data_IF_364240715210
#
_entry.id   IF_364240715210
#
_cell.length_a   1.000
_cell.length_b   1.000
_cell.length_c   1.000
_cell.angle_alpha   90.00
_cell.angle_beta   90.00
_cell.angle_gamma   90.00
#
_symmetry.space_group_name_H-M   'P 1'
#
loop_
_entity.id
_entity.type
_entity.pdbx_description
1 polymer ?
#
# COMPACT_ATOMS: atom_id res chain seq x y z
N UNK A 1 4.91 37.35 -2.56
CA UNK A 1 4.84 37.87 -1.19
C UNK A 1 4.53 38.87 -1.17
N UNK A 2 2.67 39.04 -0.87
CA UNK A 2 2.12 40.00 -0.78
C UNK A 2 0.57 39.37 -0.31
N UNK A 3 0.06 39.85 1.09
CA UNK A 3 -1.88 39.81 1.45
C UNK A 3 -2.13 38.13 1.28
N UNK A 4 -1.55 37.37 2.58
CA UNK A 4 -3.02 36.60 3.48
C UNK A 4 -2.70 36.96 4.89
N UNK A 5 -4.10 37.55 4.93
CA UNK A 5 -4.89 37.97 6.39
C UNK A 5 -4.34 36.75 7.46
N UNK A 6 -3.60 37.41 8.11
CA UNK A 6 -3.36 36.28 9.61
C UNK A 6 -4.91 36.13 9.86
N UNK A 7 -5.13 35.00 10.36
CA UNK A 7 -6.09 33.81 10.62
C UNK A 7 -6.23 34.67 11.99
N UNK A 8 -7.85 35.02 11.91
CA UNK A 8 -8.57 35.68 12.95
C UNK A 8 -8.82 34.51 14.12
N UNK A 9 -8.47 34.94 15.20
CA UNK A 9 -8.56 34.02 16.10
C UNK A 9 -9.65 33.48 17.09
N UNK A 10 -10.67 33.89 16.43
CA UNK A 10 -11.95 33.35 16.66
C UNK A 10 -12.46 32.25 15.49
N UNK A 11 -10.97 31.85 14.34
CA UNK A 11 -11.56 30.73 13.70
C UNK A 11 -10.56 29.62 13.69
N UNK A 12 -10.03 29.93 15.05
CA UNK A 12 -8.93 28.48 15.45
C UNK A 12 -10.07 27.63 16.31
N UNK A 13 -10.25 26.98 15.78
CA UNK A 13 -11.37 25.42 16.75
C UNK A 13 -9.90 25.09 18.03
N UNK A 14 -10.71 25.99 19.09
CA UNK A 14 -9.88 25.63 20.20
C UNK A 14 -9.97 24.80 21.20
N UNK A 15 -11.14 23.69 20.83
CA UNK A 15 -11.71 22.32 20.97
C UNK A 15 -10.21 21.18 20.74
N UNK A 16 -9.95 21.48 19.53
CA UNK A 16 -8.15 20.95 19.26
C UNK A 16 -7.21 21.04 19.96
N UNK A 17 -7.07 22.06 20.58
CA UNK A 17 -5.82 23.10 21.17
C UNK A 17 -6.17 22.15 22.65
N UNK A 18 -7.34 22.74 23.23
CA UNK A 18 -8.01 22.12 24.92
C UNK A 18 -8.39 20.86 25.31
N UNK A 19 -8.58 20.10 24.53
CA UNK A 19 -8.78 18.93 25.10
C UNK A 19 -8.17 17.79 25.03
N UNK A 20 -6.48 18.23 26.06
CA UNK A 20 -6.02 17.00 26.02
C UNK A 20 -6.23 16.22 27.49
N UNK A 21 -7.43 15.65 27.11
CA UNK A 21 -7.64 14.35 27.97
C UNK A 21 -6.03 13.39 27.92
N UNK A 22 -5.56 13.07 28.78
CA UNK A 22 -4.49 12.92 28.79
C UNK A 22 -4.50 11.48 28.10
N UNK A 23 -5.33 10.12 27.90
CA UNK A 23 -5.98 9.14 28.08
C UNK A 23 -6.80 8.46 26.70
N UNK A 24 -7.55 10.11 25.82
CA UNK A 24 -8.43 9.52 25.15
C UNK A 24 -8.00 9.00 24.06
N UNK A 25 -9.08 7.95 24.08
CA UNK A 25 -8.55 7.14 22.75
C UNK A 25 -8.50 7.88 21.21
N UNK A 26 -7.73 8.13 20.46
CA UNK A 26 -8.35 9.09 19.18
C UNK A 26 -8.94 8.35 18.25
N UNK A 27 -9.75 9.30 17.68
CA UNK A 27 -11.01 8.58 17.10
C UNK A 27 -10.31 7.83 15.75
N UNK A 28 -9.69 8.48 15.01
CA UNK A 28 -8.53 7.44 14.41
C UNK A 28 -8.17 5.82 14.57
N UNK A 29 -7.53 6.02 16.15
CA UNK A 29 -7.32 4.71 17.09
C UNK A 29 -8.76 3.57 17.22
N UNK A 30 -9.85 4.40 17.31
CA UNK A 30 -11.00 3.63 17.75
C UNK A 30 -11.51 3.14 15.63
N UNK A 31 -11.35 3.74 15.17
CA UNK A 31 -11.67 2.96 13.60
C UNK A 31 -10.57 2.21 13.11
N UNK A 32 -9.67 2.20 13.48
CA UNK A 32 -8.29 1.29 13.55
C UNK A 32 -8.72 0.14 13.85
N UNK A 33 -9.27 -0.14 15.29
CA UNK A 33 -8.99 -0.91 16.02
C UNK A 33 -10.19 -1.62 15.45
N UNK A 34 -11.67 -1.10 15.38
CA UNK A 34 -12.78 -1.54 14.67
C UNK A 34 -12.84 -2.33 13.60
N UNK A 35 -11.88 -2.00 12.69
CA UNK A 35 -11.64 -2.68 11.28
C UNK A 35 -10.46 -3.50 11.46
N UNK A 36 -9.58 -3.30 12.40
CA UNK A 36 -8.47 -4.33 12.60
C UNK A 36 -8.67 -5.46 13.13
N UNK A 37 -9.80 -5.87 14.63
CA UNK A 37 -10.00 -6.62 14.97
C UNK A 37 -10.45 -7.57 14.65
N UNK A 38 -11.43 -7.51 13.62
CA UNK A 38 -12.36 -8.74 12.75
C UNK A 38 -10.95 -9.04 12.03
N UNK A 39 -10.44 -8.46 11.02
CA UNK A 39 -9.12 -8.99 9.90
C UNK A 39 -8.37 -9.83 10.97
N UNK A 40 -7.66 -9.82 11.96
CA UNK A 40 -7.00 -10.15 13.23
C UNK A 40 -7.96 -11.27 13.62
N UNK A 41 -8.84 -11.42 14.03
CA UNK A 41 -9.54 -12.73 14.40
C UNK A 41 -9.70 -13.40 13.11
N UNK A 42 -10.24 -13.22 11.67
CA UNK A 42 -10.17 -14.21 10.69
C UNK A 42 -9.08 -14.31 10.26
N UNK A 43 -7.99 -13.80 10.44
CA UNK A 43 -6.50 -14.45 10.17
C UNK A 43 -6.11 -15.23 11.42
N UNK A 44 -6.23 -15.51 12.20
CA UNK A 44 -6.39 -16.17 13.49
C UNK A 44 -7.27 -17.20 13.60
N UNK A 45 -8.45 -17.26 13.30
CA UNK A 45 -9.20 -18.82 12.78
C UNK A 45 -8.79 -19.17 11.45
N UNK A 46 -8.20 -18.71 10.10
CA UNK A 46 -7.49 -19.20 9.49
C UNK A 46 -6.42 -20.33 9.63
N UNK A 47 -5.43 -19.39 10.90
CA UNK A 47 -4.31 -20.21 11.02
C UNK A 47 -4.34 -21.23 11.74
N UNK A 48 -5.78 -21.50 12.70
CA UNK A 48 -5.84 -22.64 13.56
C UNK A 48 -7.34 -23.69 13.06
N UNK A 49 -8.00 -23.15 12.42
CA UNK A 49 -9.39 -24.06 12.35
C UNK A 49 -9.54 -24.52 10.85
N UNK A 50 -8.69 -23.67 9.74
CA UNK A 50 -9.00 -23.65 8.23
C UNK A 50 -7.73 -24.61 7.77
N UNK A 51 -8.40 -25.65 6.74
CA UNK A 51 -7.55 -26.22 6.01
C UNK A 51 -6.62 -25.52 4.63
N UNK A 52 -5.59 -25.40 4.27
CA UNK A 52 -5.54 -25.01 3.18
C UNK A 52 -6.13 -24.55 1.49
N UNK A 53 -7.24 -25.36 1.59
CA UNK A 53 -8.11 -25.83 0.66
C UNK A 53 -9.68 -25.87 1.42
N UNK A 54 -9.98 -25.41 2.23
CA UNK A 54 -11.17 -24.72 2.72
C UNK A 54 -11.37 -23.27 2.94
N UNK A 55 -12.49 -22.59 2.12
CA UNK A 55 -13.08 -21.56 2.05
C UNK A 55 -13.23 -21.38 3.62
N UNK A 56 -12.60 -20.05 4.29
CA UNK A 56 -12.86 -19.45 5.41
C UNK A 56 -14.06 -19.15 5.82
N UNK A 57 -14.70 -18.33 5.04
CA UNK A 57 -16.12 -18.02 5.59
C UNK A 57 -17.04 -19.63 5.60
N UNK A 58 -16.82 -20.43 4.80
CA UNK A 58 -17.75 -21.29 4.16
C UNK A 58 -17.27 -22.60 5.93
N UNK A 59 -16.27 -22.42 6.18
CA UNK A 59 -15.93 -23.30 8.09
C UNK A 59 -16.54 -22.67 8.82
N UNK A 60 -16.23 -21.23 8.52
CA UNK A 60 -16.80 -20.26 10.01
C UNK A 60 -18.12 -20.23 10.15
N UNK A 61 -18.73 -20.20 8.69
CA UNK A 61 -20.46 -20.69 8.93
C UNK A 61 -20.68 -21.55 9.29
N UNK A 62 -20.52 -23.07 8.87
CA UNK A 62 -20.74 -24.40 9.90
C UNK A 62 -19.99 -24.15 10.96
N UNK A 63 -18.86 -23.63 11.67
CA UNK A 63 -18.50 -23.67 13.04
C UNK A 63 -19.42 -22.87 13.69
N UNK A 64 -20.41 -21.55 13.54
CA UNK A 64 -21.02 -20.82 13.50
C UNK A 64 -22.96 -21.16 13.90
N UNK A 65 -23.07 -22.27 12.59
CA UNK A 65 -24.40 -22.97 12.76
C UNK A 65 -24.75 -21.68 11.69
N UNK A 66 -24.58 -20.83 11.10
CA UNK A 66 -25.04 -20.34 9.56
C UNK A 66 -24.63 -20.78 8.23
N UNK A 67 -24.33 -21.69 8.23
CA UNK A 67 -24.40 -22.40 6.98
C UNK A 67 -25.36 -22.12 5.69
N UNK A 68 -26.36 -22.69 6.74
CA UNK A 68 -27.94 -22.37 5.59
C UNK A 68 -27.78 -20.76 5.00
N UNK A 69 -27.75 -19.80 5.45
CA UNK A 69 -27.47 -18.30 5.52
C UNK A 69 -25.95 -18.25 4.26
N UNK A 70 -24.75 -18.77 5.16
CA UNK A 70 -23.99 -18.74 3.89
C UNK A 70 -24.69 -18.89 2.14
N UNK A 71 -24.83 -20.05 2.28
CA UNK A 71 -25.07 -20.74 0.97
C UNK A 71 -26.48 -20.03 0.45
N UNK A 72 -26.95 -19.37 0.98
CA UNK A 72 -27.96 -19.01 0.64
C UNK A 72 -27.36 -17.28 -0.28
N UNK A 73 -26.30 -16.74 0.19
CA UNK A 73 -25.94 -15.60 0.26
C UNK A 73 -24.55 -15.53 -1.21
N UNK A 74 -24.08 -17.05 -1.35
CA UNK A 74 -23.63 -17.38 -2.06
C UNK A 74 -22.21 -16.91 -2.72
N UNK A 75 -21.62 -16.63 -1.38
CA UNK A 75 -20.24 -15.47 -1.48
C UNK A 75 -19.16 -16.95 -1.14
N UNK A 76 -18.47 -16.92 -2.67
CA UNK A 76 -17.60 -17.87 -2.93
C UNK A 76 -15.98 -16.98 -3.07
N UNK A 77 -16.37 -15.63 -2.16
CA UNK A 77 -15.19 -15.09 -2.10
C UNK A 77 -13.82 -15.88 -0.47
N UNK A 78 -13.08 -16.56 -0.60
CA UNK A 78 -12.27 -16.65 -0.28
C UNK A 78 -11.01 -15.55 0.46
N UNK A 79 -10.89 -14.66 1.58
CA UNK A 79 -9.35 -13.79 1.31
C UNK A 79 -8.12 -14.71 1.50
N UNK A 80 -7.14 -14.47 0.77
CA UNK A 80 -5.91 -14.68 1.09
C UNK A 80 -4.96 -14.14 2.54
N UNK A 81 -4.10 -13.84 3.18
CA UNK A 81 -3.44 -13.20 4.10
C UNK A 81 -3.03 -12.44 3.63
N UNK A 82 -2.45 -12.60 2.00
CA UNK A 82 -2.00 -11.08 1.74
C UNK A 82 -3.25 -10.07 1.27
N UNK A 83 -4.46 -10.42 1.10
CA UNK A 83 -5.77 -10.03 0.63
C UNK A 83 -6.07 -9.37 2.17
N UNK A 84 -5.87 -9.90 3.06
CA UNK A 84 -5.95 -9.21 5.05
C UNK A 84 -4.92 -8.23 5.13
N UNK A 85 -3.99 -8.24 4.88
CA UNK A 85 -3.13 -7.40 5.30
C UNK A 85 -3.22 -5.88 4.39
N UNK A 86 -3.60 -6.42 3.19
CA UNK A 86 -3.97 -5.37 1.72
C UNK A 86 -5.06 -4.58 2.35
N UNK A 87 -6.61 -5.09 3.01
CA UNK A 87 -7.23 -4.16 3.86
C UNK A 87 -7.08 -3.26 4.59
N UNK A 88 -6.37 -4.13 5.60
CA UNK A 88 -5.56 -3.52 6.78
C UNK A 88 -5.11 -2.23 6.51
N UNK A 89 -4.13 -2.49 5.29
CA UNK A 89 -3.37 -1.26 4.91
C UNK A 89 -4.26 -0.10 4.27
N UNK A 90 -5.35 -0.42 3.51
CA UNK A 90 -6.07 0.29 2.84
C UNK A 90 -6.40 1.16 4.46
N UNK A 91 -7.30 0.46 5.54
CA UNK A 91 -7.64 0.86 6.54
C UNK A 91 -6.99 1.63 7.07
N UNK A 92 -5.39 1.33 7.66
CA UNK A 92 -4.48 2.50 7.82
C UNK A 92 -4.82 3.44 6.93
N UNK A 93 -4.30 3.64 5.63
CA UNK A 93 -4.72 4.75 5.13
C UNK A 93 -5.67 5.90 4.93
N UNK A 94 -7.27 4.84 4.73
CA UNK A 94 -8.29 5.93 5.08
C UNK A 94 -8.58 6.69 6.54
N UNK A 95 -7.74 5.53 7.88
CA UNK A 95 -7.57 6.13 9.01
C UNK A 95 -7.01 7.51 8.81
N UNK A 96 -5.89 7.56 8.41
CA UNK A 96 -4.61 8.13 8.86
C UNK A 96 -4.15 9.15 8.02
N UNK A 97 -4.56 9.01 6.78
CA UNK A 97 -4.05 10.07 5.39
C UNK A 97 -5.42 10.71 4.63
N UNK A 98 -6.66 9.68 4.39
CA UNK A 98 -7.95 9.98 3.85
C UNK A 98 -8.79 10.85 5.13
N UNK A 99 -9.36 10.36 6.00
CA UNK A 99 -10.10 11.01 6.74
C UNK A 99 -9.49 12.07 7.25
N UNK A 100 -8.44 12.53 7.76
CA UNK A 100 -7.76 14.22 8.19
C UNK A 100 -8.35 15.01 7.23
N UNK A 101 -7.87 14.61 5.32
CA UNK A 101 -7.76 15.45 4.02
C UNK A 101 -9.74 15.82 4.21
N UNK A 102 -10.48 15.16 4.74
CA UNK A 102 -11.63 14.86 4.77
C UNK A 102 -12.39 15.78 5.58
N UNK A 103 -11.73 15.94 6.94
CA UNK A 103 -12.07 16.46 7.90
C UNK A 103 -11.51 18.02 7.76
N UNK A 104 -10.28 18.45 7.26
CA UNK A 104 -9.85 19.53 6.84
C UNK A 104 -9.73 19.91 5.35
N UNK A 105 -10.60 20.67 4.81
CA UNK A 105 -11.51 20.46 3.21
C UNK A 105 -10.40 21.71 2.97
N UNK A 106 -10.42 23.14 4.22
CA UNK A 106 -9.32 24.22 3.50
C UNK A 106 -8.23 23.79 3.18
N UNK A 107 -6.89 22.54 4.06
CA UNK A 107 -6.04 22.22 3.68
C UNK A 107 -6.11 21.51 2.32
N UNK A 108 -6.56 20.26 2.05
CA UNK A 108 -7.12 19.77 1.45
C UNK A 108 -7.31 20.00 -0.32
N UNK A 109 -8.07 21.44 -0.39
CA UNK A 109 -8.01 21.74 -1.39
C UNK A 109 -6.57 22.99 -1.71
N UNK A 110 -6.17 23.24 -0.89
CA UNK A 110 -4.57 23.49 -0.84
C UNK A 110 -3.67 22.93 -1.32
N UNK A 111 -3.31 21.58 -0.55
CA UNK A 111 -2.78 20.35 -1.41
C UNK A 111 -2.52 20.10 -2.84
N UNK A 112 -4.48 20.10 -2.83
CA UNK A 112 -4.79 19.18 -4.16
C UNK A 112 -4.68 20.27 -5.64
N UNK A 113 -4.28 21.84 -5.19
CA UNK A 113 -4.76 22.47 -6.14
C UNK A 113 -2.69 22.74 -6.38
N UNK A 114 -1.80 22.55 -5.54
CA UNK A 114 -0.63 22.47 -5.54
C UNK A 114 -0.42 21.29 -6.31
N UNK A 115 -0.83 19.96 -5.96
CA UNK A 115 -0.71 19.05 -6.84
C UNK A 115 -0.67 19.23 -8.58
N UNK A 116 -1.97 19.81 -8.80
CA UNK A 116 -2.46 19.58 -10.25
C UNK A 116 -1.55 20.75 -11.33
N UNK A 117 -0.47 21.49 -10.59
CA UNK A 117 -0.04 22.59 -10.76
C UNK A 117 0.89 21.58 -11.22
N UNK A 118 1.73 20.35 -10.70
CA UNK A 118 2.85 19.71 -10.96
C UNK A 118 2.69 18.44 -11.91
N UNK A 119 2.43 18.87 -13.96
CA UNK A 119 2.16 18.14 -14.85
C UNK A 119 2.98 16.68 -14.39
N UNK A 120 3.82 16.35 -14.26
CA UNK A 120 4.37 15.17 -13.80
C UNK A 120 3.96 14.15 -12.72
N UNK A 121 3.40 15.04 -11.28
CA UNK A 121 2.78 14.11 -10.44
C UNK A 121 1.54 14.14 -10.99
N UNK A 122 0.58 15.02 -11.72
CA UNK A 122 -0.62 14.19 -12.12
C UNK A 122 -0.76 12.93 -13.41
N UNK A 123 0.59 13.20 -14.35
CA UNK A 123 0.36 11.87 -15.12
C UNK A 123 0.44 10.49 -14.42
N UNK A 124 1.23 10.79 -12.79
CA UNK A 124 1.82 9.78 -12.12
C UNK A 124 1.01 9.23 -11.20
N UNK A 125 -0.40 10.18 -10.73
CA UNK A 125 -1.45 10.00 -10.35
C UNK A 125 -2.59 9.08 -11.25
N UNK A 126 -2.78 9.55 -12.64
CA UNK A 126 -3.47 9.05 -13.56
C UNK A 126 -3.30 7.70 -13.78
N UNK A 127 -1.63 7.55 -13.93
CA UNK A 127 -1.24 6.18 -14.02
C UNK A 127 -1.42 5.25 -12.93
N UNK A 128 -1.18 5.79 -11.45
CA UNK A 128 -1.23 4.96 -10.21
C UNK A 128 -2.83 4.48 -9.92
N UNK A 129 -3.94 5.67 -10.66
CA UNK A 129 -5.30 5.15 -10.06
C UNK A 129 -5.68 4.25 -11.40
N UNK A 130 -4.86 4.34 -12.69
CA UNK A 130 -5.55 3.08 -13.72
C UNK A 130 -5.59 1.37 -13.30
N UNK A 131 -3.83 1.65 -12.56
CA UNK A 131 -2.91 0.09 -11.93
C UNK A 131 -4.25 -0.03 -10.81
N UNK A 132 -4.50 0.89 -10.03
CA UNK A 132 -4.77 0.66 -8.91
C UNK A 132 -6.55 0.06 -8.91
N UNK A 133 -7.33 0.93 -9.79
CA UNK A 133 -8.54 0.78 -10.28
C UNK A 133 -8.57 -0.35 -11.63
N UNK A 134 -7.65 -0.80 -12.09
CA UNK A 134 -7.72 -1.56 -12.70
C UNK A 134 -7.28 -3.06 -12.20
N UNK A 135 -6.35 -3.00 -10.94
CA UNK A 135 -6.06 -4.32 -10.03
C UNK A 135 -7.28 -4.66 -9.21
N UNK A 136 -7.89 -3.76 -8.98
CA UNK A 136 -9.59 -3.97 -7.60
C UNK A 136 -10.50 -4.22 -8.62
N UNK A 137 -10.65 -3.82 -9.68
CA UNK A 137 -12.09 -4.24 -11.05
C UNK A 137 -11.82 -4.94 -11.60
N UNK A 138 -10.28 -5.16 -12.69
CA UNK A 138 -9.88 -5.83 -13.45
C UNK A 138 -10.45 -7.93 -13.24
N UNK A 139 -10.15 -8.09 -12.14
CA UNK A 139 -10.41 -9.65 -11.64
C UNK A 139 -11.55 -10.13 -11.84
N UNK A 140 -12.63 -8.82 -11.63
CA UNK A 140 -14.52 -8.97 -11.57
C UNK A 140 -14.78 -9.83 -12.99
N UNK A 141 -13.84 -8.75 -14.02
CA UNK A 141 -14.85 -9.22 -15.30
C UNK A 141 -13.58 -9.97 -16.00
N UNK A 142 -11.99 -10.36 -15.92
CA UNK A 142 -11.21 -11.19 -16.03
C UNK A 142 -11.07 -12.14 -15.14
N UNK A 143 -10.84 -13.33 -15.55
CA UNK A 143 -10.67 -14.85 -14.82
C UNK A 143 -9.37 -14.77 -14.92
N UNK A 144 -8.95 -16.15 -13.75
CA UNK A 144 -7.32 -16.07 -13.85
C UNK A 144 -6.63 -16.72 -14.68
N UNK A 145 -5.12 -16.22 -14.96
CA UNK A 145 -4.56 -17.04 -16.50
C UNK A 145 -4.84 -18.49 -16.44
N UNK A 146 -5.45 -19.08 -16.68
CA UNK A 146 -5.53 -20.80 -16.87
C UNK A 146 -3.91 -21.54 -18.27
N UNK A 147 -3.80 -21.91 -17.46
CA UNK A 147 -2.64 -22.71 -18.34
C UNK A 147 -3.42 -23.80 -19.33
N UNK A 148 -3.34 -23.64 -20.67
CA UNK A 148 -4.20 -24.52 -21.40
C UNK A 148 -2.61 -24.92 -22.95
N UNK A 149 -1.53 -25.69 -22.79
CA UNK A 149 -0.86 -25.72 -23.64
C UNK A 149 -1.74 -26.04 -25.17
N UNK A 150 -2.62 -26.55 -25.30
CA UNK A 150 -3.48 -26.54 -26.78
C UNK A 150 -3.66 -24.93 -27.22
N UNK A 151 -3.68 -24.15 -26.50
CA UNK A 151 -3.90 -22.43 -27.01
C UNK A 151 -2.97 -21.63 -26.68
N UNK A 152 -1.48 -22.19 -26.77
CA UNK A 152 -0.14 -21.57 -26.90
C UNK A 152 0.38 -20.88 -27.92
N UNK A 153 0.77 -20.05 -27.64
CA UNK A 153 1.38 -19.49 -28.78
C UNK A 153 0.57 -18.21 -29.22
N UNK A 154 -0.95 -18.40 -29.31
CA UNK A 154 -1.93 -17.26 -29.89
C UNK A 154 -1.33 -15.46 -30.02
N UNK A 155 -1.41 -15.02 -31.40
CA UNK A 155 -1.03 -14.41 -31.69
C UNK A 155 -2.58 -12.94 -30.66
N UNK A 156 -1.53 -11.80 -30.90
CA UNK A 156 -2.49 -10.68 -30.74
C UNK A 156 -3.57 -10.56 -31.25
N UNK A 157 -4.44 -9.44 -31.56
CA UNK A 157 -5.39 -9.29 -32.13
C UNK A 157 -5.33 -8.02 -33.13
N UNK A 158 -5.13 -8.53 -34.78
CA UNK A 158 -4.68 -7.79 -35.51
C UNK A 158 -3.07 -8.16 -35.96
N UNK A 159 -3.00 -9.29 -35.37
CA UNK A 159 -1.49 -9.88 -35.79
C UNK A 159 -1.87 -11.21 -36.01
N UNK A 160 -0.98 -11.80 -36.71
CA UNK A 160 -0.86 -13.27 -37.55
C UNK A 160 0.38 -13.59 -37.23
N UNK A 161 0.43 -15.37 -36.93
CA UNK A 161 1.61 -16.32 -37.02
C UNK A 161 1.19 -17.63 -37.84
N UNK A 162 2.12 -18.33 -38.43
CA UNK A 162 2.40 -19.04 -39.25
C UNK A 162 1.46 -20.41 -38.13
N UNK A 163 0.32 -21.58 -38.64
CA UNK A 163 0.03 -22.23 -38.48
C UNK A 163 0.69 -23.69 -37.72
N UNK A 164 2.12 -23.75 -38.75
CA UNK A 164 2.92 -24.77 -37.80
C UNK A 164 3.51 -24.53 -36.48
N UNK A 165 3.47 -23.14 -36.28
CA UNK A 165 3.72 -22.44 -34.83
C UNK A 165 3.23 -22.77 -33.26
N UNK A 166 1.82 -23.10 -34.15
CA UNK A 166 0.62 -23.16 -33.11
C UNK A 166 -0.05 -24.17 -32.88
N UNK A 167 -0.24 -25.21 -31.49
CA UNK A 167 -0.34 -26.36 -31.60
C UNK A 167 -2.35 -26.45 -31.97
N UNK A 168 -2.89 -25.63 -31.81
CA UNK A 168 -4.20 -24.90 -32.40
C UNK A 168 -4.72 -23.78 -31.92
N UNK A 169 -4.74 -23.41 -33.73
CA UNK A 169 -5.53 -21.74 -33.83
C UNK A 169 -6.79 -21.78 -33.06
N UNK A 170 -7.00 -20.35 -32.13
CA UNK A 170 -8.27 -19.87 -31.84
C UNK A 170 -9.12 -19.06 -32.51
N UNK A 171 -9.10 -18.56 -33.50
CA UNK A 171 -8.95 -17.17 -34.66
C UNK A 171 -9.25 -17.98 -35.70
N UNK A 172 -9.57 -16.95 -36.88
CA UNK A 172 -9.91 -17.37 -38.48
C UNK A 172 -8.58 -17.93 -38.85
N UNK A 173 -8.87 -18.76 -39.41
CA UNK A 173 -7.36 -19.46 -40.86
C UNK A 173 -7.23 -18.99 -42.04
N UNK A 174 -6.38 -18.22 -42.49
CA UNK A 174 -6.74 -17.70 -43.86
C UNK A 174 -5.06 -18.03 -44.72
N UNK A 175 -4.77 -18.67 -45.70
CA UNK A 175 -3.71 -18.99 -46.52
C UNK A 175 -2.78 -19.78 -45.79
N UNK A 176 -3.11 -20.30 -44.07
CA UNK A 176 -1.89 -21.35 -43.31
C UNK A 176 -1.38 -20.28 -42.04
N UNK A 177 -2.38 -18.61 -42.00
CA UNK A 177 -2.00 -17.90 -40.77
C UNK A 177 -3.25 -18.42 -40.55
N UNK A 178 -2.70 -18.24 -38.69
CA UNK A 178 -3.80 -17.88 -37.69
C UNK A 178 -3.69 -16.56 -36.98
N UNK A 179 -4.82 -16.38 -37.04
CA UNK A 179 -5.06 -14.58 -37.00
C UNK A 179 -5.51 -14.79 -35.20
N UNK A 180 -5.54 -13.27 -34.78
CA UNK A 180 -5.67 -13.58 -33.29
C UNK A 180 -7.12 -13.04 -33.21
N UNK A 181 -7.78 -14.01 -31.98
CA UNK A 181 -8.54 -13.33 -31.26
C UNK A 181 -9.41 -12.88 -30.34
N UNK A 182 -10.62 -12.35 -30.18
CA UNK A 182 -10.85 -11.09 -28.94
C UNK A 182 -11.23 -12.19 -27.93
N UNK A 183 -11.11 -13.30 -27.83
CA UNK A 183 -10.55 -14.10 -26.33
C UNK A 183 -9.34 -14.03 -25.78
N UNK A 184 -8.48 -13.88 -26.47
CA UNK A 184 -7.11 -13.65 -26.28
C UNK A 184 -6.35 -12.27 -26.85
N UNK A 185 -7.20 -10.97 -26.40
CA UNK A 185 -7.09 -9.79 -27.38
C UNK A 185 -5.11 -9.69 -26.99
N UNK A 186 -4.48 -9.72 -26.39
CA UNK A 186 -2.73 -9.54 -26.04
C UNK A 186 -2.33 -11.18 -26.67
N UNK A 187 -2.86 -11.92 -27.23
CA UNK A 187 -2.13 -13.39 -27.56
C UNK A 187 -2.16 -14.52 -26.35
N UNK A 188 -1.53 -15.02 -26.05
CA UNK A 188 -0.83 -15.77 -25.04
C UNK A 188 0.54 -16.36 -25.42
N UNK A 189 0.98 -17.01 -24.07
CA UNK A 189 2.15 -17.10 -23.85
C UNK A 189 2.61 -18.68 -24.06
N UNK A 190 3.72 -18.82 -24.21
CA UNK A 190 4.18 -20.19 -24.74
C UNK A 190 3.67 -21.61 -23.95
N UNK A 191 2.98 -21.40 -22.65
CA UNK A 191 2.34 -22.41 -21.69
C UNK A 191 0.94 -22.13 -22.39
N UNK A 192 0.45 -21.11 -23.01
CA UNK A 192 -1.27 -20.66 -23.39
C UNK A 192 -1.86 -19.88 -22.26
N UNK A 193 -1.33 -19.29 -21.49
CA UNK A 193 -1.58 -18.73 -20.30
C UNK A 193 -2.24 -17.23 -21.22
N UNK A 194 -3.58 -16.58 -21.14
CA UNK A 194 -3.81 -15.36 -21.92
C UNK A 194 -2.94 -14.26 -21.29
N UNK A 195 -2.00 -13.39 -22.13
CA UNK A 195 -1.17 -12.25 -21.46
C UNK A 195 -2.00 -11.27 -20.98
N UNK A 196 -3.23 -11.05 -21.50
CA UNK A 196 -4.31 -9.69 -20.95
C UNK A 196 -4.76 -10.37 -19.65
N UNK A 197 -4.94 -11.31 -19.55
CA UNK A 197 -5.10 -11.48 -17.88
C UNK A 197 -4.34 -11.49 -17.25
N UNK A 198 -3.33 -12.12 -17.74
CA UNK A 198 -1.81 -11.53 -16.32
C UNK A 198 -1.68 -10.96 -16.31
N UNK A 199 -1.95 -9.59 -17.38
CA UNK A 199 -1.41 -8.20 -17.25
C UNK A 199 -2.52 -7.72 -15.64
N UNK A 200 -3.76 -8.12 -16.09
CA UNK A 200 -4.60 -7.59 -15.08
C UNK A 200 -4.46 -8.13 -13.54
N UNK A 201 -4.47 -9.55 -13.35
CA UNK A 201 -3.81 -9.89 -12.10
C UNK A 201 -3.03 -9.81 -11.85
N UNK A 202 -1.35 -9.37 -12.72
CA UNK A 202 -0.10 -8.72 -12.05
C UNK A 202 -0.34 -7.40 -11.75
N UNK A 203 -1.12 -6.78 -12.66
CA UNK A 203 -1.52 -5.08 -11.75
C UNK A 203 -2.34 -5.58 -10.23
N UNK A 204 -3.37 -6.51 -10.09
CA UNK A 204 -3.86 -6.48 -8.68
C UNK A 204 -2.58 -6.87 -7.54
N UNK A 205 -1.55 -8.13 -8.04
CA UNK A 205 -0.63 -8.41 -6.96
C UNK A 205 0.35 -7.27 -7.03
N UNK A 206 1.03 -6.85 -7.94
CA UNK A 206 1.44 -5.52 -8.05
C UNK A 206 1.51 -4.31 -7.19
N UNK A 207 -0.04 -3.98 -7.27
CA UNK A 207 -0.48 -3.18 -6.03
C UNK A 207 -0.35 -3.48 -4.75
N UNK A 208 -1.05 -4.79 -4.19
CA UNK A 208 -1.45 -4.90 -3.25
C UNK A 208 0.32 -4.90 -2.67
N UNK A 209 1.40 -5.57 -2.90
CA UNK A 209 2.86 -5.85 -2.29
C UNK A 209 3.24 -4.25 -2.42
N UNK A 210 3.01 -3.30 -3.19
CA UNK A 210 3.21 -2.04 -3.50
C UNK A 210 3.15 -1.35 -2.11
N UNK A 211 1.62 -1.17 -1.74
CA UNK A 211 0.93 -0.92 -0.91
C UNK A 211 1.32 -0.91 0.37
N UNK A 212 1.12 -2.17 0.76
CA UNK A 212 1.39 -2.83 1.85
C UNK A 212 3.27 -2.65 2.17
N UNK A 213 4.25 -2.53 1.27
CA UNK A 213 5.71 -2.40 1.55
C UNK A 213 5.68 -1.06 1.69
N UNK A 214 5.07 -0.24 0.88
CA UNK A 214 5.49 1.23 1.20
C UNK A 214 4.56 1.78 2.51
N UNK A 215 3.42 1.39 2.90
CA UNK A 215 3.20 1.73 4.39
C UNK A 215 3.87 0.71 5.36
N UNK A 216 4.37 0.15 5.24
CA UNK A 216 5.34 -0.62 6.51
C UNK A 216 6.40 0.16 6.18
N UNK A 217 7.37 0.75 4.98
CA UNK A 217 8.50 1.23 4.84
C UNK A 217 8.35 2.47 5.10
N UNK A 218 7.65 3.31 5.17
CA UNK A 218 6.66 4.38 6.09
C UNK A 218 7.14 4.50 7.36
N UNK A 219 6.02 3.94 7.99
CA UNK A 219 5.90 3.54 9.31
C UNK A 219 7.63 3.23 10.32
N UNK A 220 8.01 2.46 9.43
CA UNK A 220 9.17 2.29 9.92
C UNK A 220 10.37 3.52 10.23
N UNK A 221 10.57 3.90 8.81
CA UNK A 221 11.17 4.82 8.18
C UNK A 221 10.94 5.96 9.62
N UNK A 222 9.96 6.45 9.19
CA UNK A 222 8.86 7.63 9.92
C UNK A 222 9.61 7.97 11.70
N UNK A 223 9.28 6.54 12.38
CA UNK A 223 9.69 6.09 13.67
C UNK A 223 10.99 6.37 13.44
N UNK A 224 11.84 5.69 13.02
CA UNK A 224 13.27 5.45 12.83
C UNK A 224 13.73 6.89 12.94
N UNK A 225 13.55 7.82 11.87
CA UNK A 225 14.55 9.17 11.35
C UNK A 225 13.56 10.32 12.95
N UNK A 226 12.10 10.31 12.74
CA UNK A 226 11.99 10.85 14.34
C UNK A 226 12.66 10.84 15.40
N UNK A 227 12.71 9.60 15.65
CA UNK A 227 13.42 9.21 16.85
C UNK A 227 15.16 9.63 17.01
N UNK A 228 15.81 9.54 15.87
CA UNK A 228 17.28 9.53 15.70
C UNK A 228 17.35 11.33 15.82
N UNK A 229 16.45 11.76 14.75
CA UNK A 229 16.39 13.50 15.09
C UNK A 229 15.91 14.04 16.32
N UNK A 230 15.49 13.32 17.14
CA UNK A 230 15.10 14.43 18.21
C UNK A 230 15.65 13.48 19.77
N UNK A 231 16.26 12.42 20.01
CA UNK A 231 17.68 11.71 20.90
C UNK A 231 18.73 12.74 20.54
N UNK A 232 18.93 12.89 18.93
CA UNK A 232 20.22 13.72 18.63
C UNK A 232 21.33 12.68 19.28
N UNK A 233 22.46 13.58 19.53
CA UNK A 233 24.32 12.98 20.07
C UNK A 233 24.26 11.43 19.50
N UNK A 234 24.91 10.82 20.62
CA UNK A 234 25.05 9.35 20.62
C UNK A 234 24.07 8.07 20.19
N UNK A 235 22.77 8.29 20.67
CA UNK A 235 21.58 7.63 19.95
C UNK A 235 21.58 7.72 18.22
N UNK A 236 21.17 9.19 17.70
CA UNK A 236 21.58 9.60 16.44
C UNK A 236 22.42 9.10 15.36
N UNK A 237 23.63 9.30 15.99
CA UNK A 237 24.99 8.51 15.09
C UNK A 237 24.48 7.09 15.36
N UNK A 238 24.61 6.29 16.13
CA UNK A 238 24.08 4.76 16.69
C UNK A 238 23.01 4.20 15.43
N UNK A 239 21.87 5.02 15.65
CA UNK A 239 20.82 4.83 14.88
C UNK A 239 21.02 5.30 13.27
N UNK A 240 21.48 6.15 13.32
CA UNK A 240 22.22 6.56 11.54
C UNK A 240 22.79 5.19 11.02
N UNK A 241 24.00 5.09 12.06
CA UNK A 241 24.73 4.35 11.63
C UNK A 241 24.18 2.69 11.25
N UNK A 242 23.51 1.96 11.85
CA UNK A 242 22.76 1.36 11.95
C UNK A 242 21.85 1.33 10.05
N UNK A 243 21.00 1.99 9.93
CA UNK A 243 20.81 2.27 8.81
C UNK A 243 21.53 2.61 7.83
N UNK A 244 22.40 3.16 7.82
CA UNK A 244 23.88 3.06 6.51
C UNK A 244 24.80 1.39 6.25
N UNK A 245 24.68 0.63 7.16
CA UNK A 245 24.75 -1.07 7.33
C UNK A 245 23.55 -1.42 6.61
N UNK A 246 22.30 -1.33 7.06
CA UNK A 246 20.83 -2.04 6.04
C UNK A 246 21.21 -1.35 4.53
N UNK A 247 21.54 -0.08 3.96
CA UNK A 247 21.52 0.51 3.13
C UNK A 247 23.14 0.17 2.13
N UNK A 248 24.05 -0.58 2.97
CA UNK A 248 25.23 -1.07 2.63
C UNK A 248 24.69 -2.49 1.36
N UNK A 249 23.54 -2.85 2.10
CA UNK A 249 23.65 -4.53 1.39
C UNK A 249 22.46 -4.17 0.08
N UNK A 250 23.24 -4.99 -0.67
CA UNK A 250 21.95 -4.89 -2.03
C UNK A 250 20.82 -5.56 -2.01
N UNK A 251 19.69 -5.42 -1.78
CA UNK A 251 18.21 -5.69 -1.19
C UNK A 251 17.89 -6.40 -2.58
N UNK A 252 18.10 -6.35 -3.96
CA UNK A 252 17.84 -7.45 -4.68
C UNK A 252 18.27 -8.82 -4.57
N UNK A 253 19.92 -8.74 -4.17
CA UNK A 253 20.55 -9.78 -3.73
C UNK A 253 20.17 -10.67 -2.98
N UNK A 254 19.64 -9.69 -1.81
CA UNK A 254 19.45 -10.57 -0.65
C UNK A 254 18.08 -11.36 -1.00
N UNK A 255 17.23 -10.86 -2.04
CA UNK A 255 15.80 -10.92 -1.97
C UNK A 255 16.17 -12.41 -2.55
N UNK A 256 17.01 -12.28 -3.62
CA UNK A 256 17.17 -13.64 -4.68
C UNK A 256 17.80 -14.67 -4.09
N UNK A 257 18.44 -14.69 -3.02
CA UNK A 257 19.14 -15.55 -1.69
C UNK A 257 18.09 -15.97 -0.86
N UNK A 258 17.23 -14.94 -0.26
CA UNK A 258 16.25 -15.40 0.87
C UNK A 258 15.13 -16.53 -0.30
N UNK A 259 14.85 -16.13 -1.44
CA UNK A 259 13.99 -16.61 -2.08
C UNK A 259 14.80 -18.21 -2.85
N UNK A 260 15.89 -18.11 -3.06
CA UNK A 260 16.40 -19.46 -3.19
C UNK A 260 16.39 -20.73 -1.80
N UNK A 261 16.62 -19.92 -0.88
CA UNK A 261 16.73 -20.40 0.44
C UNK A 261 15.36 -21.31 1.18
N UNK A 262 14.34 -20.10 0.93
CA UNK A 262 13.16 -20.48 1.64
C UNK A 262 11.99 -20.53 0.69
N UNK A 263 12.34 -20.74 -0.77
CA UNK A 263 11.00 -20.48 -1.84
C UNK A 263 10.82 -19.51 -2.29
N UNK A 264 9.76 -19.33 -3.04
CA UNK A 264 8.92 -17.94 -3.64
C UNK A 264 7.68 -18.15 -3.17
N UNK A 265 7.52 -16.85 -1.98
CA UNK A 265 6.07 -16.33 -1.31
C UNK A 265 6.12 -14.81 -1.65
N UNK A 266 5.24 -14.37 -1.88
CA UNK A 266 4.77 -12.87 -2.06
C UNK A 266 4.60 -12.25 -0.35
N UNK A 267 4.48 -12.90 0.69
CA UNK A 267 5.13 -12.62 2.24
C UNK A 267 6.44 -12.30 2.47
N UNK A 268 7.20 -13.14 1.75
CA UNK A 268 8.86 -12.98 1.76
C UNK A 268 9.20 -12.03 1.02
N UNK A 269 8.62 -11.42 -0.25
CA UNK A 269 9.13 -10.85 -0.92
C UNK A 269 8.73 -9.34 0.02
N UNK A 270 7.13 -9.41 0.44
CA UNK A 270 6.89 -8.05 1.45
C UNK A 270 7.64 -7.69 2.76
N UNK A 271 8.43 -8.90 3.12
CA UNK A 271 8.97 -8.61 4.33
C UNK A 271 10.55 -8.40 4.00
N UNK A 272 11.34 -8.40 2.88
CA UNK A 272 12.40 -8.46 2.27
C UNK A 272 12.48 -7.21 2.38
N UNK A 273 11.71 -6.71 1.18
CA UNK A 273 11.88 -5.26 1.22
C UNK A 273 10.92 -4.05 1.59
N UNK A 274 10.38 -4.50 2.81
CA UNK A 274 10.27 -4.24 3.83
C UNK A 274 11.35 -3.33 4.63
N UNK A 275 11.84 -4.53 5.18
CA UNK A 275 13.34 -4.52 6.15
C UNK A 275 14.25 -3.82 5.41
N UNK A 276 14.62 -3.88 3.98
CA UNK A 276 15.99 -3.37 3.68
C UNK A 276 15.87 -1.77 3.27
N UNK A 277 14.09 -1.05 2.96
CA UNK A 277 13.60 -0.40 2.20
C UNK A 277 13.73 1.09 2.49
N UNK A 278 13.99 0.96 4.25
CA UNK A 278 13.09 1.90 5.26
C UNK A 278 14.30 2.68 5.56
N UNK A 279 15.75 2.33 5.17
CA UNK A 279 16.75 3.37 5.46
C UNK A 279 16.33 4.32 4.98
N UNK A 280 16.56 4.60 3.62
CA UNK A 280 16.25 6.04 2.85
C UNK A 280 15.10 6.92 3.45
N UNK A 281 13.98 6.45 3.62
CA UNK A 281 12.67 7.48 4.58
C UNK A 281 13.37 7.62 5.76
N UNK A 282 14.21 7.01 6.25
CA UNK A 282 14.58 6.96 7.49
C UNK A 282 15.36 8.86 7.87
N UNK A 283 16.58 8.61 6.75
CA UNK A 283 17.02 9.75 6.56
C UNK A 283 16.59 11.06 6.29
N UNK A 284 15.19 10.83 5.30
CA UNK A 284 14.70 11.38 4.64
C UNK A 284 13.75 12.58 6.16
N UNK A 285 13.43 11.73 6.57
CA UNK A 285 12.21 12.29 8.15
C UNK A 285 13.51 12.56 8.93
N UNK A 286 14.65 12.30 9.15
CA UNK A 286 15.29 12.39 10.04
C UNK A 286 15.77 14.40 9.35
N UNK A 287 16.43 14.24 8.17
CA UNK A 287 16.59 15.36 7.79
C UNK A 287 15.16 17.03 7.92
N UNK A 288 14.13 16.36 7.98
CA UNK A 288 12.86 17.28 7.96
C UNK A 288 12.78 17.21 9.41
N UNK A 289 13.16 16.34 10.14
CA UNK A 289 12.44 17.00 11.36
C UNK A 289 13.35 17.47 12.21
N UNK A 290 14.89 17.69 11.52
CA UNK A 290 15.98 18.45 12.29
C UNK A 290 15.62 19.68 11.43
N UNK A 291 15.33 19.99 10.53
CA UNK A 291 14.46 21.29 9.52
C UNK A 291 13.86 21.41 10.53
N UNK A 292 12.23 20.91 10.89
CA UNK A 292 11.51 21.52 11.70
C UNK A 292 12.06 21.97 12.91
N UNK A 293 12.49 21.10 13.66
CA UNK A 293 13.53 21.34 14.87
C UNK A 293 14.06 23.12 15.05
N UNK A 294 14.46 23.37 14.50
CA UNK A 294 15.39 24.86 14.22
C UNK A 294 14.08 25.80 14.18
N UNK A 295 13.06 25.81 13.54
CA UNK A 295 12.26 27.20 13.46
C UNK A 295 11.89 27.74 14.07
N UNK A 296 11.45 28.93 14.59
CA UNK A 296 11.23 30.24 15.36
C UNK A 296 10.25 29.26 16.12
N UNK A 297 8.67 28.75 15.93
CA UNK A 297 7.80 28.86 16.19
C UNK A 297 8.22 27.31 17.01
N UNK A 298 9.08 26.86 17.42
CA UNK A 298 9.68 25.52 17.86
C UNK A 298 10.49 26.34 19.32
N UNK A 299 11.12 26.72 18.85
CA UNK A 299 12.12 27.66 19.88
C UNK A 299 11.24 28.55 20.39
N UNK A 300 9.89 29.27 20.24
CA UNK A 300 9.10 29.85 20.92
C UNK A 300 7.95 29.27 21.76
N UNK A 301 8.02 27.73 21.61
CA UNK A 301 6.89 26.87 22.44
C UNK A 301 8.05 25.85 23.22
N UNK A 302 9.24 25.59 23.02
CA UNK A 302 10.39 25.95 24.08
C UNK A 302 10.44 26.16 25.16
N UNK A 303 10.66 27.76 24.64
CA UNK A 303 11.03 28.89 25.75
C UNK A 303 9.69 28.77 26.52
N UNK A 304 7.98 28.41 26.22
CA UNK A 304 6.93 28.61 26.95
C UNK A 304 6.39 26.95 27.77
N UNK A 305 7.81 26.37 27.87
CA UNK A 305 8.10 25.46 28.74
C UNK A 305 7.31 23.93 28.47
N UNK A 306 7.06 24.00 26.92
CA UNK A 306 6.69 22.26 26.52
C UNK A 306 7.31 21.38 26.91
N UNK A 307 7.10 20.25 27.00
CA UNK A 307 8.38 19.12 27.20
C UNK A 307 8.55 19.03 25.73
N UNK A 308 9.51 18.27 25.82
CA UNK A 308 10.45 18.04 24.96
C UNK A 308 9.68 16.81 23.80
N UNK A 309 8.98 16.02 24.81
CA UNK A 309 7.91 14.52 24.01
C UNK A 309 6.84 15.53 23.05
N UNK A 310 6.45 16.47 24.30
CA UNK A 310 4.54 17.40 23.36
C UNK A 310 5.55 18.02 21.80
N UNK A 311 6.57 18.48 22.03
CA UNK A 311 7.10 19.46 20.75
C UNK A 311 6.99 18.34 19.71
N UNK A 312 7.81 17.17 19.95
CA UNK A 312 7.68 16.40 18.94
C UNK A 312 6.20 15.82 18.07
N UNK A 313 5.57 15.33 19.37
CA UNK A 313 4.22 14.65 18.65
C UNK A 313 3.25 15.59 18.55
N UNK A 314 3.61 17.14 18.64
CA UNK A 314 2.23 17.78 18.23
C UNK A 314 2.91 19.27 17.29
N UNK A 315 4.24 19.23 17.06
CA UNK A 315 4.59 19.93 16.46
C UNK A 315 5.44 19.27 14.69
N UNK A 316 7.12 18.79 15.65
CA UNK A 316 7.64 18.06 14.65
C UNK A 316 6.78 16.97 13.94
N UNK A 317 6.25 15.95 14.07
CA UNK A 317 5.86 14.91 13.32
C UNK A 317 4.10 15.28 12.51
N UNK A 318 3.68 16.24 12.94
CA UNK A 318 2.41 16.53 12.05
C UNK A 318 3.10 17.51 10.89
N UNK A 319 4.22 18.37 11.08
CA UNK A 319 4.79 19.03 10.30
C UNK A 319 5.61 18.36 9.28
N UNK A 320 6.43 17.16 9.70
CA UNK A 320 7.35 16.20 8.66
C UNK A 320 6.16 15.33 8.01
N UNK A 321 5.74 15.34 8.75
CA UNK A 321 4.14 13.95 7.86
C UNK A 321 3.94 14.98 6.55
N UNK A 322 3.58 16.19 6.58
CA UNK A 322 2.75 17.23 4.90
C UNK A 322 3.87 16.84 4.27
N UNK A 323 5.97 16.38 4.60
CA UNK A 323 6.93 16.64 3.62
C UNK A 323 7.11 14.49 3.31
N UNK A 324 6.28 13.92 4.16
CA UNK A 324 6.20 12.51 3.20
C UNK A 324 5.26 12.23 2.91
N UNK A 325 4.20 12.88 2.34
CA UNK A 325 3.20 12.70 1.62
C UNK A 325 3.27 13.26 0.16
N UNK A 326 4.22 14.46 0.35
CA UNK A 326 4.21 14.99 -1.33
C UNK A 326 5.68 14.17 -1.96
#
# INVERSE_FOLDING_TARGET
MATKKPDQFDKVNWDDVTSSNQFAISTNLKLLLTAAIPMALVSVFKWQAVGERENTFAVLAETVGLSSVYDTIGIEFDPTYLDLMFLFTIVLFGTHVVLPMFQSPRMAKYYYRRFIQNRPAVVSLVWLAFVFVGGIIGPFFIQQPSQDVLHALQPPVGMTIDMQSVPQCLGTVENGMCHGTWEHPLGTTRGGKGVLAGVVHGMTISMKIAFITTTVVAAFGITFGTVSAFAGGWVDETMMRFTDIILSFPTFIMFLLILYIFGASLAMFIFIFSLFAWGGMARYVRSKALSVSEEEFIKATRISGASRFTIVRRHVIPNTASSIVT
#
